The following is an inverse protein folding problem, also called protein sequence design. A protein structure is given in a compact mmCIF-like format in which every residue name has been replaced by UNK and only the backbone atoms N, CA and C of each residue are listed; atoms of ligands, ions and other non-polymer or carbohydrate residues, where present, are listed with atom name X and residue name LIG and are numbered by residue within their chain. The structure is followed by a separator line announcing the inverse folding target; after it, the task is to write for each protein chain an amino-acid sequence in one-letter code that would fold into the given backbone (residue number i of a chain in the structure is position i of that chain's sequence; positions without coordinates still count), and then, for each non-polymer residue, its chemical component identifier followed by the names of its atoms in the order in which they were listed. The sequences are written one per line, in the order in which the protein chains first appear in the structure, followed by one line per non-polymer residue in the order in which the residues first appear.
data_IF_535796306635
#
_entry.id   IF_535796306635
#
_cell.length_a   1.000
_cell.length_b   1.000
_cell.length_c   1.000
_cell.angle_alpha   90.00
_cell.angle_beta   90.00
_cell.angle_gamma   90.00
#
_symmetry.space_group_name_H-M   'P 1'
#
loop_
_entity.id
_entity.type
_entity.pdbx_description
1 polymer ?
#
# COMPACT_ATOMS: atom_id res chain seq x y z
N UNK A 1 -21.69 38.40 -20.29
CA UNK A 1 -22.28 37.71 -21.22
C UNK A 1 -20.86 36.62 -21.09
N UNK A 2 -20.84 35.21 -21.10
CA UNK A 2 -19.20 34.47 -20.93
C UNK A 2 -19.97 33.90 -22.62
N UNK A 3 -18.71 33.92 -23.56
CA UNK A 3 -18.92 33.21 -24.60
C UNK A 3 -18.82 31.73 -24.47
N UNK A 4 -19.70 31.03 -25.27
CA UNK A 4 -19.96 29.95 -26.06
C UNK A 4 -18.90 29.25 -26.04
N UNK A 5 -19.11 28.19 -25.35
CA UNK A 5 -17.87 27.15 -24.77
C UNK A 5 -17.57 26.20 -26.22
N UNK A 6 -17.06 26.34 -26.96
CA UNK A 6 -16.57 25.76 -28.52
C UNK A 6 -16.56 24.22 -28.16
N UNK A 7 -17.31 23.24 -28.11
CA UNK A 7 -17.77 21.86 -27.66
C UNK A 7 -16.69 21.40 -28.72
N UNK A 8 -15.80 20.83 -28.80
CA UNK A 8 -15.27 20.26 -29.48
C UNK A 8 -15.69 18.83 -30.43
N UNK A 9 -15.77 18.56 -31.06
CA UNK A 9 -16.17 16.88 -31.62
C UNK A 9 -15.63 16.05 -31.58
N UNK A 10 -15.74 14.68 -30.65
CA UNK A 10 -15.09 13.78 -30.59
C UNK A 10 -15.59 12.73 -31.89
N UNK A 11 -14.67 12.65 -32.94
CA UNK A 11 -14.94 11.42 -33.69
C UNK A 11 -14.07 10.34 -34.69
N UNK A 12 -12.82 10.57 -34.55
CA UNK A 12 -12.04 9.72 -34.94
C UNK A 12 -10.99 9.32 -33.96
N UNK A 13 -9.87 8.06 -33.28
CA UNK A 13 -9.32 8.12 -32.32
C UNK A 13 -10.01 7.55 -31.20
N UNK A 14 -11.51 8.20 -30.66
CA UNK A 14 -11.97 8.05 -29.65
C UNK A 14 -13.14 7.39 -29.77
N UNK A 15 -14.41 7.58 -30.83
CA UNK A 15 -15.49 6.74 -30.69
C UNK A 15 -15.78 6.20 -31.96
N UNK A 16 -14.75 6.02 -33.19
CA UNK A 16 -14.31 5.08 -33.89
C UNK A 16 -12.82 4.76 -34.33
N UNK A 17 -12.80 3.86 -34.87
CA UNK A 17 -11.75 2.90 -35.11
C UNK A 17 -11.06 4.14 -36.62
N UNK A 18 -9.76 4.48 -36.21
CA UNK A 18 -9.27 4.79 -37.26
C UNK A 18 -8.40 4.42 -38.46
N UNK A 19 -9.26 4.46 -39.89
CA UNK A 19 -9.20 3.47 -40.99
C UNK A 19 -8.30 4.68 -41.63
N UNK A 20 -7.93 5.77 -41.64
CA UNK A 20 -7.42 6.20 -43.31
C UNK A 20 -5.47 6.50 -42.72
N UNK A 21 -5.14 5.80 -42.54
CA UNK A 21 -3.95 5.46 -42.38
C UNK A 21 -2.47 6.44 -43.36
N UNK A 22 -3.18 7.17 -44.61
CA UNK A 22 -2.41 7.90 -45.05
C UNK A 22 -2.04 9.68 -44.68
N UNK A 23 -3.48 10.02 -43.93
CA UNK A 23 -3.17 11.11 -43.37
C UNK A 23 -3.11 10.39 -41.55
N UNK A 24 -2.46 9.62 -41.21
CA UNK A 24 -2.53 9.42 -40.02
C UNK A 24 -1.53 10.58 -39.20
N UNK A 25 -0.36 10.95 -39.42
CA UNK A 25 0.10 11.49 -38.78
C UNK A 25 -0.28 13.00 -38.21
N UNK A 26 -0.97 13.49 -39.54
CA UNK A 26 -1.19 14.93 -39.29
C UNK A 26 -2.57 14.83 -38.27
N UNK A 27 -3.64 13.61 -38.60
CA UNK A 27 -4.52 13.13 -37.96
C UNK A 27 -4.00 13.12 -36.31
N UNK A 28 -2.59 12.29 -36.03
CA UNK A 28 -2.17 12.36 -34.54
C UNK A 28 -2.15 13.38 -33.84
N UNK A 29 -1.30 14.38 -34.74
CA UNK A 29 -1.00 16.02 -34.26
C UNK A 29 -2.16 16.46 -33.74
N UNK A 30 -3.47 16.73 -34.76
CA UNK A 30 -4.27 17.11 -34.68
C UNK A 30 -5.16 16.80 -33.22
N UNK A 31 -5.32 15.44 -33.28
CA UNK A 31 -5.98 14.62 -31.85
C UNK A 31 -5.00 15.37 -30.53
N UNK A 32 -3.76 14.92 -30.78
CA UNK A 32 -3.19 15.37 -29.78
C UNK A 32 -2.94 16.49 -28.91
N UNK A 33 -3.23 17.57 -30.07
CA UNK A 33 -3.73 18.99 -29.87
C UNK A 33 -5.12 19.62 -29.54
N UNK A 34 -6.07 18.56 -29.70
CA UNK A 34 -7.32 18.41 -28.80
C UNK A 34 -7.16 18.55 -27.48
N UNK A 35 -8.70 19.58 -26.76
CA UNK A 35 -8.84 19.73 -25.75
C UNK A 35 -8.77 18.37 -24.97
N UNK A 36 -9.62 17.75 -25.40
CA UNK A 36 -10.54 16.61 -24.48
C UNK A 36 -9.01 15.22 -24.22
N UNK A 37 -8.15 15.73 -25.27
CA UNK A 37 -6.79 14.39 -24.89
C UNK A 37 -6.49 14.88 -24.07
N UNK A 38 -5.45 16.30 -23.83
CA UNK A 38 -4.46 17.00 -23.22
C UNK A 38 -5.66 16.92 -21.67
N UNK A 39 -6.73 16.78 -21.30
CA UNK A 39 -7.12 17.31 -20.23
C UNK A 39 -7.64 15.55 -19.85
N UNK A 40 -7.44 14.84 -20.75
CA UNK A 40 -7.55 13.09 -20.26
C UNK A 40 -6.44 12.72 -19.84
N UNK A 41 -5.40 13.05 -20.48
CA UNK A 41 -3.66 12.84 -20.14
C UNK A 41 -3.32 13.53 -18.91
N UNK A 42 -4.12 14.65 -18.38
CA UNK A 42 -3.91 15.15 -17.52
C UNK A 42 -4.74 14.82 -16.48
N UNK A 43 -5.79 14.03 -16.45
CA UNK A 43 -6.69 13.00 -15.61
C UNK A 43 -5.72 11.77 -15.39
N UNK A 44 -5.60 11.33 -16.31
CA UNK A 44 -4.23 10.25 -16.11
C UNK A 44 -3.67 10.39 -15.00
N UNK A 45 -2.83 11.08 -15.47
CA UNK A 45 -1.29 11.76 -14.26
C UNK A 45 -1.69 12.37 -13.16
N UNK A 46 -2.87 12.68 -13.07
CA UNK A 46 -3.40 13.13 -11.09
C UNK A 46 -3.92 11.70 -10.71
N UNK A 47 -4.33 11.31 -11.14
CA UNK A 47 -4.73 9.56 -10.99
C UNK A 47 -3.71 8.70 -10.58
N UNK A 48 -2.60 9.02 -11.66
CA UNK A 48 -1.50 8.06 -11.06
C UNK A 48 -0.50 8.53 -9.67
N UNK A 49 -0.72 9.88 -9.86
CA UNK A 49 0.00 10.74 -8.45
C UNK A 49 -1.14 10.13 -7.24
N UNK A 50 -2.27 9.92 -7.05
CA UNK A 50 -2.93 9.44 -6.12
C UNK A 50 -2.28 8.19 -5.99
N UNK A 51 -2.69 7.35 -7.29
CA UNK A 51 -2.49 5.65 -6.81
C UNK A 51 -0.87 5.69 -6.18
N UNK A 52 -0.28 6.27 -6.81
CA UNK A 52 1.36 6.09 -6.28
C UNK A 52 1.49 6.88 -5.22
N UNK A 53 0.23 7.45 -4.06
CA UNK A 53 0.78 7.89 -2.66
C UNK A 53 1.61 9.31 -2.72
N UNK A 54 1.50 9.59 -4.22
CA UNK A 54 2.44 11.09 -4.38
C UNK A 54 1.50 12.09 -4.00
N UNK A 55 0.15 12.03 -4.21
CA UNK A 55 -0.88 12.86 -3.95
C UNK A 55 -1.90 12.20 -2.80
N UNK A 56 -2.80 13.12 -2.06
CA UNK A 56 -3.97 12.26 -1.20
C UNK A 56 -4.95 12.56 -2.40
N UNK A 57 -5.70 11.65 -1.90
CA UNK A 57 -7.39 11.10 -3.11
C UNK A 57 -8.21 12.47 -2.44
N UNK A 58 -8.84 13.63 -3.77
CA UNK A 58 -9.49 14.34 -3.13
C UNK A 58 -10.44 14.31 -2.32
N UNK A 59 -11.15 13.26 -1.52
CA UNK A 59 -12.35 13.16 -0.64
C UNK A 59 -11.46 13.26 0.62
N UNK A 60 -10.16 12.58 1.01
CA UNK A 60 -9.08 12.72 2.29
C UNK A 60 -9.10 14.37 1.85
N UNK A 61 -8.59 14.87 1.27
CA UNK A 61 -7.78 16.39 0.76
C UNK A 61 -8.91 17.59 1.09
N UNK A 62 -10.26 16.82 0.81
CA UNK A 62 -11.19 18.32 1.34
C UNK A 62 -11.82 17.65 2.68
N UNK A 63 -11.84 16.90 3.46
CA UNK A 63 -12.50 16.26 4.47
C UNK A 63 -10.86 16.15 5.15
N UNK A 64 -10.62 17.48 6.12
CA UNK A 64 -9.71 17.53 7.43
C UNK A 64 -10.01 15.99 8.41
N UNK A 65 -11.14 15.98 8.81
CA UNK A 65 -11.87 14.77 10.11
C UNK A 65 -11.20 13.57 9.51
N UNK A 66 -12.14 13.34 7.99
CA UNK A 66 -12.04 11.84 7.42
C UNK A 66 -10.33 11.51 7.55
N UNK A 67 -9.26 12.67 6.73
CA UNK A 67 -7.48 12.34 7.20
C UNK A 67 -7.24 11.90 8.56
N UNK A 68 -7.65 12.30 9.64
CA UNK A 68 -7.51 12.65 10.80
C UNK A 68 -7.89 11.11 11.65
N UNK A 69 -8.98 10.26 10.93
CA UNK A 69 -9.97 9.27 11.19
C UNK A 69 -8.69 8.20 10.67
N UNK A 70 -8.31 8.17 9.95
CA UNK A 70 -7.17 7.29 8.90
C UNK A 70 -5.81 7.35 9.44
N UNK A 71 -5.23 8.29 9.84
CA UNK A 71 -4.36 8.42 11.03
C UNK A 71 -4.12 8.09 12.19
N UNK A 72 -5.36 7.97 12.83
CA UNK A 72 -5.10 7.68 13.88
C UNK A 72 -5.54 6.04 14.29
N UNK A 73 -6.45 5.73 13.00
CA UNK A 73 -6.19 4.12 12.81
C UNK A 73 -5.24 3.50 12.56
N UNK A 74 -4.55 4.29 11.69
CA UNK A 74 -3.17 3.85 10.96
C UNK A 74 -1.70 3.50 11.84
N UNK A 75 -2.09 4.82 13.21
CA UNK A 75 -1.21 4.44 13.99
C UNK A 75 -1.45 4.03 14.94
N UNK A 76 -2.81 3.13 15.42
CA UNK A 76 -3.15 2.13 16.00
C UNK A 76 -2.51 0.99 15.61
N UNK A 77 -2.60 0.65 14.49
CA UNK A 77 -1.91 -0.38 13.77
C UNK A 77 -0.08 -1.10 13.77
N UNK A 78 0.19 0.37 13.98
CA UNK A 78 1.85 0.45 13.97
C UNK A 78 2.33 -0.66 15.49
N UNK A 79 1.57 -0.22 16.68
CA UNK A 79 2.16 -1.32 17.76
C UNK A 79 2.04 -2.53 17.33
N UNK A 80 1.08 -3.55 16.77
CA UNK A 80 0.65 -4.70 16.51
C UNK A 80 1.22 -5.04 15.45
N UNK A 81 1.81 -4.28 14.08
CA UNK A 81 2.62 -4.46 13.33
C UNK A 81 4.00 -4.94 13.52
N UNK A 82 4.63 -3.69 14.79
CA UNK A 82 6.18 -3.95 15.04
C UNK A 82 5.91 -5.45 16.27
N UNK A 83 5.09 -5.44 16.90
CA UNK A 83 5.59 -6.68 17.27
C UNK A 83 5.13 -8.30 16.68
N UNK A 84 4.42 -8.20 15.66
CA UNK A 84 4.53 -9.28 14.55
C UNK A 84 6.08 -9.15 13.59
N UNK A 85 6.25 -8.32 13.40
CA UNK A 85 7.93 -7.95 13.37
C UNK A 85 8.94 -8.44 14.26
N UNK A 86 8.51 -7.86 15.29
CA UNK A 86 9.68 -8.57 16.55
C UNK A 86 9.41 -9.93 16.41
N UNK A 87 8.45 -10.98 16.52
CA UNK A 87 8.36 -11.89 17.00
C UNK A 87 8.91 -12.82 15.45
N UNK A 88 8.83 -12.19 14.83
CA UNK A 88 9.51 -13.07 13.77
C UNK A 88 11.13 -12.63 13.14
N UNK A 89 11.76 -11.75 13.77
CA UNK A 89 13.05 -11.24 13.77
C UNK A 89 13.65 -11.76 14.81
N UNK A 90 12.94 -12.31 16.06
CA UNK A 90 13.52 -12.80 17.10
C UNK A 90 13.16 -14.75 17.00
N UNK A 91 12.64 -15.07 16.18
CA UNK A 91 12.38 -16.03 15.92
C UNK A 91 11.24 -16.88 17.36
N UNK A 92 10.41 -15.97 17.89
CA UNK A 92 9.59 -15.64 19.03
C UNK A 92 8.47 -16.33 18.48
N UNK A 93 8.02 -17.07 18.63
CA UNK A 93 6.33 -18.53 18.32
C UNK A 93 5.35 -16.96 18.59
N UNK A 94 4.56 -17.08 17.48
CA UNK A 94 3.96 -15.38 18.26
C UNK A 94 2.81 -16.15 18.76
N UNK A 95 1.90 -17.44 18.66
CA UNK A 95 0.70 -17.86 19.31
C UNK A 95 1.01 -19.27 20.38
N UNK A 96 0.02 -18.64 21.33
CA UNK A 96 -0.51 -20.04 22.73
C UNK A 96 -1.19 -20.89 21.94
N UNK A 97 -2.02 -21.71 23.16
CA UNK A 97 -3.02 -22.16 23.54
C UNK A 97 -4.60 -21.60 22.76
N UNK A 98 -4.56 -20.54 23.23
CA UNK A 98 -5.91 -19.91 23.25
C UNK A 98 -5.62 -18.58 22.88
N UNK A 99 -5.45 -17.63 21.45
CA UNK A 99 -5.53 -16.35 21.11
C UNK A 99 -6.54 -15.55 20.95
N UNK A 100 -7.53 -16.12 21.77
CA UNK A 100 -8.63 -15.10 21.40
C UNK A 100 -8.86 -14.57 22.18
N UNK A 101 -10.19 -13.62 22.35
CA UNK A 101 -10.72 -12.87 23.63
C UNK A 101 -9.94 -11.64 23.51
N UNK A 102 -10.35 -10.48 24.59
CA UNK A 102 -9.71 -9.62 25.14
C UNK A 102 -8.32 -9.72 25.81
N UNK A 103 -7.48 -8.50 25.37
CA UNK A 103 -6.40 -9.08 25.82
C UNK A 103 -5.74 -8.66 27.46
N UNK A 104 -6.47 -8.35 28.53
CA UNK A 104 -5.61 -8.13 29.47
C UNK A 104 -6.81 -8.98 30.27
N UNK A 105 -7.34 -9.86 29.82
CA UNK A 105 -8.71 -11.06 30.36
C UNK A 105 -7.28 -12.24 30.58
N UNK A 106 -6.55 -11.96 30.54
CA UNK A 106 -5.52 -13.35 30.52
C UNK A 106 -5.36 -14.09 32.23
N UNK A 107 -5.85 -14.97 32.41
CA UNK A 107 -5.91 -16.22 33.75
C UNK A 107 -4.83 -16.72 33.31
N UNK A 108 -3.59 -17.19 34.34
CA UNK A 108 -2.32 -17.74 35.33
C UNK A 108 -2.28 -18.86 34.19
N UNK A 109 -3.01 -19.55 34.18
CA UNK A 109 -3.44 -21.09 33.34
C UNK A 109 -3.87 -21.22 32.15
N UNK A 110 -3.42 -19.66 31.54
CA UNK A 110 -3.78 -20.04 30.21
C UNK A 110 -2.76 -19.18 29.36
N UNK A 111 -2.12 -19.43 28.04
CA UNK A 111 -1.14 -19.38 27.82
C UNK A 111 -1.77 -19.00 26.14
N UNK A 112 -1.80 -17.59 26.23
CA UNK A 112 -2.50 -17.21 24.86
C UNK A 112 -1.45 -16.28 23.88
N UNK A 113 -0.19 -16.67 24.41
CA UNK A 113 1.13 -16.70 23.09
C UNK A 113 1.77 -15.61 23.43
N UNK A 114 2.91 -15.53 22.87
CA UNK A 114 3.81 -14.82 22.83
C UNK A 114 3.43 -13.22 22.31
N UNK A 115 2.47 -12.85 21.26
CA UNK A 115 2.13 -11.31 20.66
C UNK A 115 1.24 -11.15 21.64
N UNK A 116 0.17 -11.49 22.52
CA UNK A 116 -0.69 -11.07 23.11
C UNK A 116 -0.12 -10.44 24.35
N UNK A 117 0.95 -11.34 24.87
CA UNK A 117 1.66 -10.78 26.21
C UNK A 117 2.64 -9.47 26.03
N UNK A 118 3.00 -9.50 24.76
CA UNK A 118 4.36 -8.12 24.19
C UNK A 118 2.90 -7.09 23.93
N UNK A 119 2.07 -6.96 23.85
CA UNK A 119 1.14 -6.08 23.67
C UNK A 119 0.87 -5.64 24.85
N UNK A 120 0.46 -6.67 25.74
CA UNK A 120 -0.04 -6.35 27.07
C UNK A 120 1.37 -5.32 27.83
N UNK A 121 2.29 -5.84 27.67
CA UNK A 121 4.07 -5.69 27.87
C UNK A 121 3.88 -4.10 27.58
N UNK A 122 3.61 -4.15 26.25
CA UNK A 122 3.97 -2.40 25.88
C UNK A 122 2.67 -1.67 26.29
N UNK A 123 1.57 -2.07 26.61
CA UNK A 123 0.49 -1.21 27.07
C UNK A 123 0.82 -0.88 28.49
N UNK A 124 1.63 -1.69 29.40
CA UNK A 124 1.74 -1.64 30.62
C UNK A 124 3.00 -0.85 31.27
N UNK A 125 4.01 -0.71 29.74
CA UNK A 125 5.11 0.23 30.11
C UNK A 125 5.41 1.57 29.63
N UNK A 126 4.13 1.83 29.18
CA UNK A 126 3.64 3.61 29.13
C UNK A 126 2.51 3.77 27.28
N UNK A 127 2.87 2.75 26.89
CA UNK A 127 2.27 2.79 25.20
C UNK A 127 0.67 2.88 25.96
N UNK A 128 0.10 4.38 26.25
CA UNK A 128 -0.97 4.95 26.65
C UNK A 128 -2.16 4.48 25.45
N UNK A 129 -1.88 5.15 24.13
CA UNK A 129 -2.71 4.86 23.12
C UNK A 129 -3.04 3.71 22.89
N UNK A 130 -2.04 2.77 22.67
CA UNK A 130 -1.92 0.91 22.74
C UNK A 130 -3.40 0.80 24.29
N UNK A 131 -3.12 1.08 25.00
CA UNK A 131 -3.47 0.42 26.02
C UNK A 131 -5.54 0.73 26.01
N UNK A 132 -5.38 2.46 25.79
CA UNK A 132 -6.42 2.51 25.78
C UNK A 132 -7.11 2.08 24.74
N UNK A 133 -6.58 1.71 23.71
CA UNK A 133 -7.41 0.85 22.48
C UNK A 133 -7.73 -0.81 22.85
N UNK A 134 -7.00 -0.88 23.53
CA UNK A 134 -6.98 -2.22 24.13
C UNK A 134 -8.22 -3.00 24.87
N UNK A 135 -8.55 -1.74 25.28
CA UNK A 135 -9.16 -1.87 27.06
C UNK A 135 -11.00 -1.32 26.22
N UNK A 136 -11.00 -0.37 25.26
CA UNK A 136 -11.95 0.87 24.81
C UNK A 136 -12.99 0.74 23.45
N UNK A 137 -11.31 -0.01 22.64
CA UNK A 137 -12.23 -0.36 21.15
C UNK A 137 -13.07 -1.35 20.82
N UNK A 138 -13.77 -1.83 20.44
CA UNK A 138 -14.68 -2.47 19.55
C UNK A 138 -13.88 -4.03 18.95
N UNK A 139 -14.72 -4.97 19.36
CA UNK A 139 -13.71 -6.36 18.87
C UNK A 139 -13.02 -6.27 17.77
N UNK A 140 -13.81 -5.54 16.36
CA UNK A 140 -13.73 -5.58 15.17
C UNK A 140 -12.51 -4.80 14.92
N UNK A 141 -12.08 -3.39 15.98
CA UNK A 141 -11.32 -2.18 15.58
C UNK A 141 -9.87 -2.53 16.55
N UNK A 142 -9.66 -3.85 17.28
CA UNK A 142 -8.30 -4.25 17.73
C UNK A 142 -7.38 -4.78 17.12
N UNK A 143 -7.42 -5.16 15.93
CA UNK A 143 -7.00 -5.80 15.13
C UNK A 143 -5.40 -6.99 15.69
N UNK A 144 -6.47 -7.78 16.84
CA UNK A 144 -5.88 -8.85 17.35
C UNK A 144 -6.34 -10.32 17.01
N UNK A 145 -7.12 -10.33 16.29
CA UNK A 145 -7.92 -11.59 16.01
C UNK A 145 -7.05 -12.33 14.99
N UNK A 146 -7.26 -13.91 15.48
CA UNK A 146 -5.66 -15.12 14.61
C UNK A 146 -5.54 -14.48 12.96
N UNK A 147 -6.84 -14.56 12.70
CA UNK A 147 -7.19 -13.84 10.99
C UNK A 147 -6.50 -12.64 10.29
N UNK A 148 -6.46 -11.35 11.48
CA UNK A 148 -6.10 -10.28 10.74
C UNK A 148 -4.38 -10.28 11.42
N UNK A 149 -4.06 -11.48 12.18
CA UNK A 149 -2.74 -11.09 12.46
C UNK A 149 -2.08 -12.53 11.38
N UNK A 150 -3.45 -13.30 10.66
CA UNK A 150 -2.75 -13.65 9.38
C UNK A 150 -2.66 -13.11 8.31
N UNK A 151 -3.32 -12.18 8.15
CA UNK A 151 -3.60 -11.18 6.92
C UNK A 151 -2.09 -10.19 6.69
N UNK A 152 -2.17 -9.68 7.95
CA UNK A 152 -0.28 -8.91 8.51
C UNK A 152 0.69 -9.92 7.91
N UNK A 153 0.68 -10.98 8.77
CA UNK A 153 1.62 -11.84 7.99
C UNK A 153 2.02 -11.74 6.59
N UNK A 154 0.67 -12.90 5.79
CA UNK A 154 1.01 -12.66 4.40
C UNK A 154 1.07 -11.07 3.62
N UNK A 155 1.11 -9.99 4.09
CA UNK A 155 1.58 -9.02 3.57
C UNK A 155 2.73 -8.69 3.62
N UNK A 156 3.30 -8.82 5.05
CA UNK A 156 4.61 -8.70 5.23
C UNK A 156 5.69 -9.66 4.55
N UNK A 157 5.23 -10.91 4.39
CA UNK A 157 5.54 -11.87 3.53
C UNK A 157 6.01 -11.74 2.01
N UNK A 158 4.50 -11.39 1.44
CA UNK A 158 4.58 -11.15 0.46
C UNK A 158 6.11 -9.98 -0.25
N UNK A 159 5.86 -9.29 0.64
CA UNK A 159 6.91 -7.56 0.80
C UNK A 159 8.78 -8.42 1.44
N UNK A 160 8.59 -8.61 1.57
CA UNK A 160 10.17 -9.66 2.36
C UNK A 160 10.58 -9.99 1.04
N UNK A 161 9.56 -11.34 0.23
CA UNK A 161 9.80 -11.88 -0.53
C UNK A 161 10.36 -11.38 -1.99
N UNK A 162 9.65 -10.11 -2.04
CA UNK A 162 9.86 -9.05 -3.33
C UNK A 162 11.32 -8.57 -3.12
N UNK A 163 11.16 -7.96 -1.89
CA UNK A 163 12.80 -7.50 -1.45
C UNK A 163 14.12 -8.32 -1.68
N UNK A 164 13.43 -9.76 -1.35
CA UNK A 164 14.52 -11.14 -1.47
C UNK A 164 14.95 -11.13 -2.80
N UNK A 165 13.74 -11.69 -3.63
CA UNK A 165 13.81 -12.03 -5.22
C UNK A 165 14.48 -10.35 -6.42
N UNK A 166 14.17 -9.37 -6.05
CA UNK A 166 14.78 -8.01 -6.23
C UNK A 166 16.55 -8.13 -6.53
N UNK A 167 16.54 -8.16 -4.85
CA UNK A 167 18.35 -8.45 -4.73
C UNK A 167 19.04 -9.37 -5.47
N UNK A 168 18.46 -10.69 -5.36
CA UNK A 168 18.82 -11.47 -5.86
C UNK A 168 19.17 -11.36 -7.42
N UNK A 169 17.69 -11.17 -8.27
CA UNK A 169 17.83 -10.76 -9.44
C UNK A 169 19.00 -9.29 -10.11
N UNK A 170 19.39 -8.69 -8.96
CA UNK A 170 19.86 -7.53 -9.35
C UNK A 170 21.47 -8.02 -9.18
N UNK A 171 21.86 -8.87 -8.30
CA UNK A 171 23.20 -9.47 -8.14
C UNK A 171 23.49 -10.20 -9.28
N UNK A 172 22.30 -11.68 -10.18
CA UNK A 172 22.82 -12.25 -10.85
C UNK A 172 22.65 -11.07 -12.34
N UNK A 173 22.10 -10.28 -12.61
CA UNK A 173 22.35 -9.14 -13.66
C UNK A 173 23.63 -8.20 -13.53
N UNK A 174 24.26 -7.78 -12.38
CA UNK A 174 25.82 -7.30 -12.29
C UNK A 174 26.43 -8.50 -12.61
N UNK A 175 26.48 -9.97 -12.08
CA UNK A 175 26.75 -10.72 -12.41
C UNK A 175 27.85 -11.20 -14.11
N UNK A 176 26.46 -11.31 -14.42
CA UNK A 176 26.19 -11.41 -15.65
C UNK A 176 26.96 -10.32 -17.06
N UNK A 177 26.93 -8.83 -16.39
CA UNK A 177 27.61 -8.13 -17.24
C UNK A 177 28.40 -8.02 -16.80
N UNK A 178 29.08 -8.46 -15.41
CA UNK A 178 30.87 -8.65 -15.42
C UNK A 178 31.01 -9.70 -15.78
N UNK A 179 30.89 -10.64 -16.43
CA UNK A 179 30.85 -11.62 -17.38
C UNK A 179 31.05 -11.47 -18.59
N UNK A 180 31.93 -10.60 -18.96
CA UNK A 180 32.18 -10.10 -20.59
C UNK A 180 33.44 -10.64 -20.78
N UNK A 181 33.58 -11.86 -21.87
CA UNK A 181 35.07 -12.39 -22.56
C UNK A 181 35.37 -10.95 -22.34
N UNK A 182 36.92 -10.62 -22.48
CA UNK A 182 37.87 -9.87 -22.81
C UNK A 182 38.30 -10.60 -24.20
N UNK A 183 37.38 -9.68 -25.02
CA UNK A 183 38.16 -9.95 -26.42
C UNK A 183 39.75 -9.82 -26.54
N UNK A 184 40.21 -11.16 -26.79
CA UNK A 184 41.71 -10.95 -27.04
C UNK A 184 41.75 -10.75 -28.59
N UNK A 185 41.94 -9.20 -28.77
CA UNK A 185 42.56 -9.20 -30.34
C UNK A 185 44.03 -9.35 -30.14
N UNK A 186 44.28 -11.09 -31.12
CA UNK A 186 45.08 -11.44 -31.77
C UNK A 186 45.46 -11.20 -33.09
#
# INVERSE_FOLDING_TARGET
MSAPEKVQRVVALVSKPFIKWRDALECFKLHFNTEYHKLSVIRTDEFLKIMDNKKPDISIAIDSAHKNIVLENCAKLVPIIETIIFCGRQEVALRGDNDSGPIFSCSADNNDGNFRSLLRCRAQSGDLTLKDRLENSATNAVYTSPLTQNELIHIYDASIQTQIVTKIVFIFFILLYLRKPSCNTS
#
